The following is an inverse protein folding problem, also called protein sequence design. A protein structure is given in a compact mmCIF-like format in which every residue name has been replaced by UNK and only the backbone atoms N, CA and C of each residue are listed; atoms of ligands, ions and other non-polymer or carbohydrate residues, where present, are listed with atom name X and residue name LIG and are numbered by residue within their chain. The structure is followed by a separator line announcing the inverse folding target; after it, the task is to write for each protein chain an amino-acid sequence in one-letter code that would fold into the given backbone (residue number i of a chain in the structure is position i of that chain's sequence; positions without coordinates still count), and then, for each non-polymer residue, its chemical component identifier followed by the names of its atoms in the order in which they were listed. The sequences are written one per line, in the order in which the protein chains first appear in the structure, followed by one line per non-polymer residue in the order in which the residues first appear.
data_IF_561648820548
#
_entry.id   IF_561648820548
#
_cell.length_a   1.000
_cell.length_b   1.000
_cell.length_c   1.000
_cell.angle_alpha   90.00
_cell.angle_beta   90.00
_cell.angle_gamma   90.00
#
_symmetry.space_group_name_H-M   'P 1'
#
loop_
_entity.id
_entity.type
_entity.pdbx_description
1 polymer ?
#
# COMPACT_ATOMS: atom_id res chain seq x y z
N UNK A 1 -17.02 -28.93 7.38
CA UNK A 1 -15.86 -28.36 6.92
C UNK A 1 -15.43 -28.52 5.38
N UNK A 2 -16.05 -27.21 4.42
CA UNK A 2 -16.15 -27.58 3.40
C UNK A 2 -14.68 -27.17 2.59
N UNK A 3 -14.18 -27.92 2.08
CA UNK A 3 -12.85 -27.47 1.22
C UNK A 3 -13.08 -26.85 -0.05
N UNK A 4 -13.53 -25.37 -0.12
CA UNK A 4 -12.83 -24.65 -0.76
C UNK A 4 -11.99 -24.86 -1.93
N UNK A 5 -12.00 -25.19 -2.90
CA UNK A 5 -11.24 -25.42 -4.14
C UNK A 5 -11.04 -24.39 -4.32
N UNK A 6 -9.68 -23.86 -4.57
CA UNK A 6 -9.32 -22.86 -5.15
C UNK A 6 -9.01 -22.77 -6.72
N UNK A 7 -10.07 -21.97 -7.29
CA UNK A 7 -9.31 -22.21 -8.80
C UNK A 7 -8.41 -22.13 -9.49
N UNK A 8 -7.36 -23.34 -10.08
CA UNK A 8 -5.88 -22.97 -9.94
C UNK A 8 -5.79 -21.63 -11.08
N UNK A 9 -6.48 -20.91 -11.75
CA UNK A 9 -6.25 -19.64 -12.29
C UNK A 9 -7.43 -18.64 -11.48
N UNK A 10 -7.05 -17.62 -11.60
CA UNK A 10 -7.67 -16.52 -10.85
C UNK A 10 -9.09 -16.04 -12.25
N UNK A 11 -10.21 -16.49 -11.58
CA UNK A 11 -11.42 -16.43 -12.42
C UNK A 11 -11.95 -14.77 -12.00
N UNK A 12 -11.87 -14.03 -12.73
CA UNK A 12 -12.37 -12.46 -12.85
C UNK A 12 -13.78 -12.54 -11.35
N UNK A 13 -14.23 -11.68 -10.94
CA UNK A 13 -15.84 -11.85 -10.08
C UNK A 13 -16.43 -11.79 -11.56
N UNK A 14 -17.33 -12.63 -11.92
CA UNK A 14 -17.90 -12.67 -13.63
C UNK A 14 -19.30 -12.08 -13.56
N UNK A 15 -19.96 -11.38 -12.82
CA UNK A 15 -21.45 -11.11 -13.01
C UNK A 15 -21.66 -10.18 -11.87
N UNK A 16 -20.16 -9.16 -11.48
CA UNK A 16 -20.61 -7.76 -10.62
C UNK A 16 -20.56 -6.80 -11.93
N UNK A 17 -21.12 -5.92 -11.86
CA UNK A 17 -21.41 -4.34 -12.45
C UNK A 17 -19.61 -3.53 -11.73
N UNK A 18 -18.76 -2.86 -12.28
CA UNK A 18 -18.37 -2.82 -11.45
C UNK A 18 -18.41 -1.21 -11.57
N UNK A 19 -18.46 -0.67 -10.58
CA UNK A 19 -18.58 0.34 -10.45
C UNK A 19 -17.67 1.82 -10.89
N UNK A 20 -17.08 3.06 -11.22
CA UNK A 20 -16.21 3.48 -11.40
C UNK A 20 -16.64 4.95 -10.25
N UNK A 21 -15.21 4.88 -9.30
CA UNK A 21 -15.53 5.88 -8.30
C UNK A 21 -14.62 7.20 -9.06
N UNK A 22 -15.13 8.25 -8.41
CA UNK A 22 -13.87 9.21 -9.19
C UNK A 22 -12.65 9.11 -8.46
N UNK A 23 -11.47 10.62 -8.75
CA UNK A 23 -10.33 10.77 -7.90
C UNK A 23 -10.71 11.74 -6.40
N UNK A 24 -12.10 12.39 -6.85
CA UNK A 24 -12.18 13.37 -5.16
C UNK A 24 -12.72 12.27 -4.42
N UNK A 25 -13.70 11.18 -5.01
CA UNK A 25 -14.38 10.18 -4.00
C UNK A 25 -13.52 9.23 -3.75
N UNK A 26 -13.08 8.97 -4.35
CA UNK A 26 -11.79 7.97 -3.54
C UNK A 26 -10.97 7.99 -2.62
N UNK A 27 -10.56 9.65 -2.61
CA UNK A 27 -9.45 10.30 -2.06
C UNK A 27 -10.12 10.82 -0.42
N UNK A 28 -11.68 10.86 -1.11
CA UNK A 28 -12.20 11.31 0.52
C UNK A 28 -12.33 10.10 1.29
N UNK A 29 -12.78 8.67 0.96
CA UNK A 29 -12.61 7.23 1.49
C UNK A 29 -11.33 6.53 1.90
N UNK A 30 -10.33 7.17 1.09
CA UNK A 30 -8.98 7.07 1.59
C UNK A 30 -8.20 7.61 3.02
N UNK A 31 -8.89 9.10 2.70
CA UNK A 31 -8.30 9.89 4.26
C UNK A 31 -9.37 9.65 5.45
N UNK A 32 -10.65 9.02 5.35
CA UNK A 32 -11.09 8.11 6.51
C UNK A 32 -10.71 6.99 6.83
N UNK A 33 -10.20 6.07 5.58
CA UNK A 33 -9.07 4.88 6.04
C UNK A 33 -8.29 5.20 7.05
N UNK A 34 -7.39 5.89 6.16
CA UNK A 34 -6.22 6.13 7.07
C UNK A 34 -5.97 6.95 8.42
N UNK A 35 -7.13 7.75 8.48
CA UNK A 35 -7.64 8.37 9.74
C UNK A 35 -7.86 6.93 10.67
N UNK A 36 -9.03 5.95 10.18
CA UNK A 36 -9.45 4.92 11.62
C UNK A 36 -7.91 4.00 11.59
N UNK A 37 -7.06 3.67 10.69
CA UNK A 37 -6.24 2.91 10.49
C UNK A 37 -5.11 3.15 11.83
N UNK A 38 -4.64 4.88 11.25
CA UNK A 38 -3.17 5.08 11.84
C UNK A 38 -3.98 6.74 12.95
N UNK A 39 -4.46 6.45 14.25
CA UNK A 39 -5.30 7.73 14.28
C UNK A 39 -4.09 8.45 15.10
N UNK A 40 -3.01 8.40 15.38
CA UNK A 40 -2.09 9.42 15.90
C UNK A 40 -1.28 9.89 14.85
N UNK A 41 -1.26 9.50 13.12
CA UNK A 41 -0.31 9.87 12.57
C UNK A 41 -1.21 11.27 11.46
N UNK A 42 -0.63 12.24 11.01
CA UNK A 42 -1.48 13.24 10.67
C UNK A 42 -0.54 12.61 9.04
N UNK A 43 -1.81 12.08 7.94
CA UNK A 43 -1.47 12.42 6.42
C UNK A 43 -1.44 13.67 5.84
N UNK A 44 -0.79 14.01 5.05
CA UNK A 44 -1.34 14.93 3.73
C UNK A 44 -1.74 14.00 2.48
N UNK A 45 -2.79 13.59 1.98
CA UNK A 45 -3.20 13.16 0.92
C UNK A 45 -3.71 14.00 -0.47
N UNK A 46 -2.57 14.23 -1.31
CA UNK A 46 -2.68 14.95 -2.41
C UNK A 46 -2.98 14.37 -3.56
N UNK A 47 -4.33 14.43 -4.68
CA UNK A 47 -4.59 13.73 -5.69
C UNK A 47 -4.15 14.78 -6.97
N UNK A 48 -3.86 13.69 -7.84
CA UNK A 48 -3.28 14.86 -9.49
C UNK A 48 -4.08 14.06 -10.72
N UNK A 49 -4.56 14.69 -11.45
CA UNK A 49 -5.46 13.90 -12.64
C UNK A 49 -4.08 14.57 -13.86
N UNK A 50 -3.79 14.18 -14.77
CA UNK A 50 -2.98 14.18 -15.75
C UNK A 50 -3.75 13.77 -17.14
N UNK A 51 -3.00 13.81 -18.48
CA UNK A 51 -3.32 13.43 -19.58
C UNK A 51 -2.72 11.98 -19.53
N UNK A 52 -3.75 10.88 -19.52
CA UNK A 52 -4.24 9.28 -19.39
C UNK A 52 -3.85 8.59 -18.11
N UNK A 53 -4.18 9.38 -16.78
CA UNK A 53 -3.89 9.12 -15.55
C UNK A 53 -4.12 9.74 -14.14
N UNK A 54 -4.36 9.34 -13.67
CA UNK A 54 -4.71 9.95 -12.07
C UNK A 54 -3.73 9.43 -11.40
N UNK A 55 -3.07 10.42 -10.28
CA UNK A 55 -2.29 9.23 -8.94
C UNK A 55 -3.06 10.26 -7.78
N UNK A 56 -2.49 9.51 -6.86
CA UNK A 56 -2.31 10.40 -5.45
C UNK A 56 -1.33 10.19 -4.58
N UNK A 57 -0.59 11.19 -3.90
CA UNK A 57 0.72 11.03 -3.01
C UNK A 57 0.06 11.43 -1.73
N UNK A 58 0.38 10.33 -0.98
CA UNK A 58 0.12 10.36 0.55
C UNK A 58 1.73 10.69 1.29
N UNK A 59 1.74 11.67 2.01
CA UNK A 59 2.70 12.05 2.71
C UNK A 59 2.52 12.07 4.37
N UNK A 60 3.62 11.65 5.27
CA UNK A 60 3.62 11.78 6.68
C UNK A 60 4.86 11.87 7.45
N UNK A 61 4.92 12.44 8.28
CA UNK A 61 6.06 12.91 9.00
C UNK A 61 6.06 11.61 10.18
N UNK A 62 6.75 10.40 10.32
CA UNK A 62 7.13 9.93 11.49
C UNK A 62 6.11 8.79 11.77
N UNK A 63 5.59 8.21 12.70
CA UNK A 63 4.73 7.07 12.99
C UNK A 63 4.84 5.78 12.17
N UNK A 64 4.02 5.19 11.51
CA UNK A 64 3.87 3.95 10.58
C UNK A 64 5.10 3.76 9.95
N UNK A 65 5.57 2.86 9.96
CA UNK A 65 6.30 2.12 8.41
C UNK A 65 5.72 2.43 7.01
N UNK A 66 6.85 2.67 6.29
CA UNK A 66 5.95 2.54 4.66
C UNK A 66 5.22 1.48 3.93
N UNK A 67 5.65 0.36 4.63
CA UNK A 67 5.40 -1.00 4.34
C UNK A 67 3.75 -0.85 4.85
N UNK A 68 3.77 -0.72 6.41
CA UNK A 68 2.80 -0.44 7.22
C UNK A 68 1.13 -0.03 6.28
N UNK A 69 1.62 1.57 6.24
CA UNK A 69 0.82 1.91 4.99
C UNK A 69 0.65 1.68 3.49
N UNK A 70 1.67 1.07 3.14
CA UNK A 70 1.49 0.87 1.61
C UNK A 70 0.62 -0.52 1.61
N UNK A 71 0.24 -1.51 2.86
CA UNK A 71 -0.18 -2.35 2.95
C UNK A 71 -1.93 -1.47 2.54
N UNK A 72 -1.95 -0.96 3.63
CA UNK A 72 -3.30 -0.46 3.31
C UNK A 72 -4.13 0.28 2.02
N UNK A 73 -2.91 0.98 1.40
CA UNK A 73 -3.09 1.86 0.57
C UNK A 73 -3.23 1.61 -0.94
N UNK A 74 -2.74 0.62 -0.96
CA UNK A 74 -2.44 -0.38 -2.46
C UNK A 74 -4.10 -0.68 -3.00
N UNK A 75 -5.10 -1.04 -1.87
CA UNK A 75 -5.79 -1.27 -2.91
C UNK A 75 -6.97 -0.13 -3.41
N UNK A 76 -6.75 0.94 -3.16
CA UNK A 76 -7.12 2.03 -3.98
C UNK A 76 -6.24 2.30 -5.17
N UNK A 77 -5.44 1.81 -5.13
CA UNK A 77 -4.64 1.90 -7.01
C UNK A 77 -5.46 0.57 -7.83
N UNK A 78 -5.79 1.87 -9.15
CA UNK A 78 -6.40 0.79 -9.47
C UNK A 78 -5.69 0.20 -10.92
N UNK A 79 -4.48 0.53 -10.77
CA UNK A 79 -3.53 0.56 -12.05
C UNK A 79 -2.10 0.12 -10.99
N UNK A 80 -1.79 -1.32 -11.68
CA UNK A 80 -0.06 -1.63 -11.80
C UNK A 80 0.93 -1.13 -12.48
N UNK A 81 2.01 -1.85 -12.28
CA UNK A 81 3.05 -2.29 -13.72
C UNK A 81 3.85 -2.86 -13.56
N UNK A 82 4.36 -3.67 -14.52
CA UNK A 82 4.65 -4.73 -14.92
C UNK A 82 6.43 -4.06 -15.77
N UNK A 83 7.13 -3.87 -15.03
CA UNK A 83 8.43 -3.79 -15.74
C UNK A 83 8.84 -4.79 -16.80
N UNK A 84 8.67 -6.17 -16.51
CA UNK A 84 9.45 -6.81 -17.52
C UNK A 84 8.44 -7.06 -19.03
N UNK A 85 7.02 -6.40 -19.60
CA UNK A 85 6.88 -6.24 -20.22
C UNK A 85 6.48 -4.63 -20.82
N UNK A 86 7.37 -3.59 -19.71
CA UNK A 86 6.82 -2.39 -19.61
C UNK A 86 5.51 -1.91 -19.84
N UNK A 87 4.61 -2.18 -19.27
CA UNK A 87 2.69 -2.07 -19.33
C UNK A 87 2.12 -2.14 -18.42
N UNK A 88 1.51 -1.40 -18.11
CA UNK A 88 0.11 -1.32 -17.12
C UNK A 88 -0.77 -2.27 -17.20
N UNK A 89 -1.43 -2.81 -16.10
CA UNK A 89 -2.04 -3.67 -16.00
C UNK A 89 -3.44 -2.93 -15.18
N UNK A 90 -4.30 -3.47 -14.87
CA UNK A 90 -5.50 -2.83 -14.44
C UNK A 90 -6.02 -4.31 -12.82
N UNK A 91 -6.23 -2.93 -11.97
CA UNK A 91 -6.73 -3.92 -10.87
C UNK A 91 -8.40 -3.26 -10.28
N UNK A 92 -9.41 -4.44 -10.21
CA UNK A 92 -10.49 -4.24 -9.48
C UNK A 92 -10.32 -4.06 -7.92
N UNK A 93 -11.30 -3.36 -7.31
CA UNK A 93 -11.06 -3.31 -5.84
C UNK A 93 -12.66 -3.76 -5.06
N UNK A 94 -12.88 -4.23 -4.08
CA UNK A 94 -13.80 -4.14 -3.62
C UNK A 94 -14.26 -3.14 -2.31
N UNK A 95 -15.38 -2.27 -2.42
CA UNK A 95 -15.74 -0.87 -1.93
C UNK A 95 -16.81 -1.90 -0.42
N UNK A 96 -16.17 -1.58 0.90
CA UNK A 96 -17.02 -2.47 1.80
C UNK A 96 -17.91 -1.02 2.49
N UNK A 97 -19.25 -1.58 2.82
CA UNK A 97 -20.26 -0.76 3.76
C UNK A 97 -19.77 -0.06 4.53
N UNK A 98 -18.18 -0.36 5.11
CA UNK A 98 -17.42 0.62 5.94
C UNK A 98 -16.65 1.44 5.09
N UNK A 99 -16.54 2.02 4.51
CA UNK A 99 -16.32 2.75 3.50
C UNK A 99 -15.08 2.70 3.30
N UNK A 100 -14.27 0.80 3.05
CA UNK A 100 -12.60 0.79 2.64
C UNK A 100 -12.84 0.06 1.66
N UNK A 101 -11.97 0.43 1.02
CA UNK A 101 -11.55 -0.40 -0.38
C UNK A 101 -10.46 -1.54 0.38
N UNK A 102 -10.87 -2.52 -0.41
CA UNK A 102 -10.04 -3.90 -0.26
C UNK A 102 -9.66 -4.35 -1.34
N UNK A 103 -8.27 -4.73 -1.46
CA UNK A 103 -7.84 -6.14 -2.73
C UNK A 103 -8.83 -6.58 -3.03
N UNK A 104 -9.23 -6.44 -4.81
CA UNK A 104 -10.46 -7.31 -5.29
C UNK A 104 -9.69 -8.45 -6.36
N UNK A 105 -9.36 -7.74 -7.17
CA UNK A 105 -9.45 -8.76 -8.83
C UNK A 105 -8.36 -8.26 -9.47
N UNK A 106 -6.88 -8.51 -10.14
CA UNK A 106 -6.11 -8.87 -11.37
C UNK A 106 -6.24 -9.60 -11.91
N UNK A 107 -5.84 -9.75 -13.38
CA UNK A 107 -5.90 -10.66 -14.17
C UNK A 107 -4.37 -10.90 -14.30
N UNK A 108 -3.30 -10.18 -13.55
CA UNK A 108 -2.33 -10.13 -13.83
C UNK A 108 -1.21 -9.74 -15.48
N UNK A 109 -0.16 -10.34 -15.54
CA UNK A 109 0.42 -9.88 -16.67
C UNK A 109 1.00 -11.35 -17.26
N UNK A 110 0.68 -12.41 -16.77
CA UNK A 110 1.84 -13.38 -17.14
C UNK A 110 0.93 -14.38 -18.27
N UNK A 111 -0.31 -14.43 -18.42
CA UNK A 111 -0.74 -14.20 -19.55
C UNK A 111 -0.33 -13.70 -21.61
N UNK A 112 0.59 -12.51 -20.60
CA UNK A 112 1.28 -11.56 -21.69
C UNK A 112 2.90 -11.59 -22.08
N UNK A 113 3.26 -12.53 -21.12
CA UNK A 113 4.75 -12.64 -21.10
C UNK A 113 5.05 -12.11 -20.15
N UNK A 114 4.36 -11.23 -19.19
CA UNK A 114 4.79 -10.44 -17.61
C UNK A 114 5.20 -11.07 -16.65
N UNK A 115 5.42 -11.02 -15.56
CA UNK A 115 5.61 -11.16 -14.86
C UNK A 115 4.95 -11.06 -13.13
N UNK A 116 3.80 -10.39 -13.65
CA UNK A 116 2.92 -9.82 -12.84
C UNK A 116 1.61 -11.33 -12.52
N UNK A 117 2.11 -12.42 -11.41
CA UNK A 117 0.56 -13.39 -11.31
C UNK A 117 -0.50 -12.56 -11.17
N UNK A 118 -1.81 -13.03 -11.25
CA UNK A 118 -2.72 -12.72 -11.82
C UNK A 118 -3.44 -12.93 -10.14
N UNK A 119 -4.36 -12.43 -9.70
CA UNK A 119 -5.06 -12.67 -8.21
C UNK A 119 -6.14 -12.31 -8.30
N UNK A 120 -7.46 -13.23 -7.48
CA UNK A 120 -8.73 -13.27 -7.07
C UNK A 120 -8.94 -13.10 -5.53
N UNK A 121 -9.61 -12.53 -5.34
CA UNK A 121 -10.08 -12.07 -3.77
C UNK A 121 -11.61 -12.01 -3.68
N UNK A 122 -11.68 -13.33 -3.06
CA UNK A 122 -13.17 -13.67 -3.05
C UNK A 122 -14.24 -12.34 -2.60
N UNK A 123 -15.27 -11.70 -3.14
CA UNK A 123 -16.19 -10.79 -2.02
C UNK A 123 -16.29 -11.23 -0.71
N UNK A 124 -15.52 -10.27 -0.28
CA UNK A 124 -15.31 -10.15 1.38
C UNK A 124 -16.60 -10.29 2.90
N UNK A 125 -17.81 -9.24 1.50
CA UNK A 125 -18.64 -8.90 2.59
C UNK A 125 -20.15 -8.81 1.68
N UNK A 126 -21.15 -9.67 2.16
CA UNK A 126 -22.17 -9.68 1.40
C UNK A 126 -22.09 -8.57 0.47
N UNK A 127 -22.63 -7.36 0.89
CA UNK A 127 -22.75 -5.55 0.38
C UNK A 127 -21.61 -5.07 -0.03
N UNK A 128 -20.84 -5.85 -0.38
CA UNK A 128 -19.12 -5.27 -1.33
C UNK A 128 -20.08 -4.66 -2.40
N UNK A 129 -19.04 -4.11 -3.06
CA UNK A 129 -19.58 -3.54 -4.24
C UNK A 129 -17.67 -3.48 -4.82
N UNK A 130 -17.85 -4.13 -6.29
CA UNK A 130 -16.60 -4.11 -7.25
C UNK A 130 -16.77 -2.86 -8.01
N UNK A 131 -15.83 -2.52 -7.44
CA UNK A 131 -14.99 -1.02 -7.95
C UNK A 131 -13.75 -0.50 -8.86
N UNK A 132 -13.79 0.08 -9.86
CA UNK A 132 -12.57 0.47 -10.38
C UNK A 132 -12.32 2.05 -9.57
N UNK A 133 -11.35 2.18 -9.17
CA UNK A 133 -10.39 3.36 -8.00
C UNK A 133 -10.03 4.10 -9.57
N UNK A 134 -10.89 5.75 -9.04
CA UNK A 134 -10.27 6.88 -9.98
C UNK A 134 -9.03 6.94 -9.67
N UNK A 135 -8.02 7.02 -9.30
CA UNK A 135 -6.60 6.19 -8.70
C UNK A 135 -6.22 5.84 -9.77
N UNK A 136 -5.25 6.13 -10.49
CA UNK A 136 -4.15 4.85 -11.24
C UNK A 136 -3.14 4.26 -10.52
N UNK A 137 -2.18 5.48 -9.80
CA UNK A 137 -1.36 4.68 -9.12
C UNK A 137 -1.54 5.31 -7.77
N UNK A 138 -0.91 4.92 -6.49
CA UNK A 138 -1.04 5.53 -5.32
C UNK A 138 0.63 5.35 -4.90
N UNK A 139 1.18 6.78 -4.33
CA UNK A 139 2.83 6.98 -3.81
C UNK A 139 2.54 7.15 -2.31
N UNK A 140 3.53 6.21 -2.05
CA UNK A 140 3.27 6.97 -0.54
C UNK A 140 5.10 7.34 0.18
N UNK A 141 4.77 8.08 0.71
CA UNK A 141 6.27 8.70 1.02
C UNK A 141 6.24 9.38 3.04
N UNK A 142 7.21 8.28 3.32
CA UNK A 142 7.41 8.68 4.68
C UNK A 142 9.01 9.57 5.32
N UNK A 143 8.72 10.51 6.06
CA UNK A 143 9.89 11.57 6.36
C UNK A 143 10.08 11.33 7.64
N UNK A 144 11.37 10.88 8.45
CA UNK A 144 11.70 10.28 9.32
C UNK A 144 12.17 11.28 9.68
N UNK A 145 11.68 11.74 10.98
CA UNK A 145 12.30 13.11 12.16
C UNK A 145 13.73 12.92 12.21
N UNK A 146 14.78 13.94 12.54
CA UNK A 146 16.14 13.92 13.19
C UNK A 146 15.95 13.74 14.46
N UNK A 147 15.13 13.73 15.61
CA UNK A 147 14.41 13.31 16.95
C UNK A 147 14.19 11.89 16.90
N UNK A 148 13.75 11.72 16.21
CA UNK A 148 13.80 10.25 15.80
C UNK A 148 14.81 9.58 15.43
N UNK A 149 15.26 10.16 14.10
CA UNK A 149 16.54 9.22 14.17
C UNK A 149 17.49 8.88 15.07
N UNK A 150 17.97 10.29 15.81
CA UNK A 150 18.77 9.96 17.07
C UNK A 150 18.11 9.56 18.38
N UNK A 151 16.82 9.03 18.41
CA UNK A 151 16.50 8.03 19.34
C UNK A 151 16.60 6.59 18.65
N UNK A 152 16.60 6.15 17.44
CA UNK A 152 17.32 5.47 16.93
C UNK A 152 18.70 4.79 16.91
N UNK A 153 19.24 6.06 16.64
CA UNK A 153 20.70 5.87 16.71
C UNK A 153 21.06 5.44 18.30
N UNK A 154 20.68 6.37 19.52
CA UNK A 154 20.91 6.14 20.81
C UNK A 154 20.42 4.10 20.74
N UNK A 155 19.29 3.65 20.26
CA UNK A 155 18.87 2.49 20.46
C UNK A 155 19.97 1.30 20.01
N UNK A 156 20.57 1.96 18.89
CA UNK A 156 21.12 0.74 18.35
C UNK A 156 22.73 1.16 19.14
N UNK A 157 23.25 2.04 19.47
CA UNK A 157 24.38 1.85 20.34
C UNK A 157 24.37 1.10 21.19
N UNK A 158 23.11 0.42 21.97
CA UNK A 158 23.16 -0.61 22.88
C UNK A 158 23.07 -2.17 22.32
N UNK A 159 22.90 -2.44 21.16
CA UNK A 159 22.66 -3.76 20.64
C UNK A 159 24.21 -4.20 20.81
N UNK A 160 23.93 -5.57 20.59
CA UNK A 160 25.51 -6.28 19.87
C UNK A 160 25.69 -6.09 18.60
N UNK A 161 26.72 -6.53 18.11
CA UNK A 161 26.99 -6.56 16.53
C UNK A 161 26.29 -7.34 16.20
N UNK A 162 26.13 -8.88 16.59
CA UNK A 162 25.48 -9.12 16.04
C UNK A 162 24.02 -8.65 15.53
N UNK A 163 23.44 -8.01 16.65
CA UNK A 163 21.84 -7.77 16.23
C UNK A 163 21.93 -6.61 15.21
N UNK A 164 22.85 -5.60 15.27
CA UNK A 164 22.97 -4.81 14.32
C UNK A 164 22.46 -4.85 13.18
N UNK A 165 23.70 -5.85 12.74
CA UNK A 165 24.10 -6.79 11.25
C UNK A 165 22.54 -7.29 11.21
N UNK A 166 21.36 -7.59 11.44
CA UNK A 166 20.36 -8.48 11.38
C UNK A 166 19.33 -7.28 11.26
N UNK A 167 19.53 -6.03 11.86
CA UNK A 167 18.55 -5.26 11.37
C UNK A 167 19.11 -4.68 10.52
N UNK A 168 20.51 -3.83 9.97
CA UNK A 168 20.69 -3.66 8.85
C UNK A 168 21.19 -4.30 7.61
N UNK A 169 20.47 -5.50 7.93
CA UNK A 169 20.19 -6.56 6.72
C UNK A 169 19.13 -6.51 6.05
N UNK A 170 17.73 -5.77 7.09
CA UNK A 170 16.68 -5.63 6.49
C UNK A 170 16.08 -4.03 5.97
N UNK A 171 17.11 -3.40 6.59
CA UNK A 171 16.70 -1.77 6.13
C UNK A 171 17.75 -1.69 4.93
N UNK A 172 17.22 -1.01 3.93
CA UNK A 172 17.24 -0.45 2.75
C UNK A 172 18.76 0.30 2.81
N UNK A 173 19.50 0.20 2.14
CA UNK A 173 21.02 -0.15 1.80
C UNK A 173 21.39 1.92 0.97
N UNK A 174 20.38 1.90 0.22
CA UNK A 174 20.11 3.19 -0.19
C UNK A 174 19.28 4.64 0.05
N UNK A 175 19.46 5.88 -0.18
CA UNK A 175 20.75 6.93 -0.35
C UNK A 175 21.26 6.36 1.19
N UNK A 176 20.51 6.26 2.09
CA UNK A 176 21.65 6.82 3.54
C UNK A 176 22.85 6.10 3.73
N UNK A 177 23.75 6.47 3.74
CA UNK A 177 24.87 5.96 4.69
C UNK A 177 25.16 5.60 6.34
N UNK A 178 23.68 6.73 6.51
CA UNK A 178 23.91 6.41 8.33
C UNK A 178 23.17 5.50 9.06
N UNK A 179 23.40 4.57 9.71
CA UNK A 179 22.92 3.10 10.00
C UNK A 179 21.46 3.94 10.83
N UNK A 180 21.41 4.45 11.64
CA UNK A 180 20.30 4.79 12.37
C UNK A 180 19.57 5.54 11.02
N UNK A 181 19.24 6.22 10.54
CA UNK A 181 18.33 6.67 9.30
C UNK A 181 17.85 5.41 8.69
N UNK A 182 18.94 4.58 7.94
CA UNK A 182 18.26 3.20 7.30
C UNK A 182 17.73 2.27 8.64
N UNK A 183 18.06 2.21 9.59
CA UNK A 183 16.73 1.58 10.77
C UNK A 183 15.63 2.41 11.12
N UNK A 184 15.54 3.26 11.17
CA UNK A 184 14.88 4.20 11.06
C UNK A 184 13.15 3.72 10.08
N UNK A 185 14.09 3.87 8.99
CA UNK A 185 12.92 3.53 7.39
C UNK A 185 11.71 2.03 7.93
N UNK A 186 12.56 1.44 8.43
CA UNK A 186 12.03 -0.64 9.05
C UNK A 186 11.11 -0.40 10.28
N UNK A 187 11.18 0.69 11.19
CA UNK A 187 10.57 0.97 12.50
C UNK A 187 9.91 1.78 12.42
N UNK A 188 8.35 1.65 13.31
CA UNK A 188 7.19 2.62 13.36
C UNK A 188 8.04 3.27 14.46
N UNK A 189 7.82 4.79 14.30
CA UNK A 189 7.82 6.05 15.66
C UNK A 189 6.76 5.89 16.46
N UNK A 190 6.57 5.01 17.61
CA UNK A 190 6.31 5.11 18.41
C UNK A 190 6.05 6.48 18.82
N UNK A 191 5.19 7.28 18.95
CA UNK A 191 5.09 8.24 20.16
C UNK A 191 4.87 7.98 21.34
N UNK A 192 5.88 8.51 21.90
CA UNK A 192 5.37 7.75 23.90
C UNK A 192 3.48 8.36 23.82
N UNK A 193 3.06 7.01 24.33
CA UNK A 193 1.85 7.91 24.75
C UNK A 193 1.62 8.84 26.29
#
# INVERSE_FOLDING_TARGET
MTLVAFPVKPVAPKSEPTRYIGLAETNKILRAHLKRAFPGTKFTVRGSSYSGGSSTDIAWTDGPTLAQVEAVTSAYSSRGFDGMIDMSYSKTSWLLPSGEIVTGYSGGTEGSAGSVEGYVIPKPHPHAEAVHSGIGYVHCRRTESAAFVETVRAAIARLSGHDLCALLNRAPRWPEHDEAARVAKIIPATRAA
#
